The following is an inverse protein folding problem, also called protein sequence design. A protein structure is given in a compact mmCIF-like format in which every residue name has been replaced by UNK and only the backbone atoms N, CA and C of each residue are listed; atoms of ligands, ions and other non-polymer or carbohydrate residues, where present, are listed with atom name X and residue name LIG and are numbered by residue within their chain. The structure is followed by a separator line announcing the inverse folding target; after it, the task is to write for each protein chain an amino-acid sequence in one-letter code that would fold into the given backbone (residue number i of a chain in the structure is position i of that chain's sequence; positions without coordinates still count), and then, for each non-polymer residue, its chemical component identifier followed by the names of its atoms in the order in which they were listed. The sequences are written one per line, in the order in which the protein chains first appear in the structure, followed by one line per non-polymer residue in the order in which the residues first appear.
data_IF_804603071787
#
_entry.id   IF_804603071787
#
_cell.length_a   1.000
_cell.length_b   1.000
_cell.length_c   1.000
_cell.angle_alpha   90.00
_cell.angle_beta   90.00
_cell.angle_gamma   90.00
#
_symmetry.space_group_name_H-M   'P 1'
#
loop_
_entity.id
_entity.type
_entity.pdbx_description
1 polymer ?
#
# COMPACT_ATOMS: atom_id res chain seq x y z
N UNK A 1 20.18 4.14 -1.04
CA UNK A 1 19.13 3.56 -0.65
C UNK A 1 18.18 3.64 -1.85
N UNK A 2 17.64 2.54 -2.29
CA UNK A 2 16.15 2.59 -3.46
C UNK A 2 15.04 3.40 -2.79
N UNK A 3 15.18 4.54 -4.07
CA UNK A 3 13.88 5.59 -3.61
C UNK A 3 12.78 5.42 -4.45
N UNK A 4 11.09 5.31 -4.82
CA UNK A 4 10.18 4.65 -5.00
C UNK A 4 9.15 5.80 -4.79
N UNK A 5 8.78 6.93 -5.69
CA UNK A 5 7.51 7.27 -5.60
C UNK A 5 7.26 7.89 -7.02
N UNK A 6 7.83 8.83 -8.29
CA UNK A 6 6.90 8.84 -8.98
C UNK A 6 7.10 7.99 -10.10
N UNK A 7 5.33 8.21 -11.08
CA UNK A 7 5.25 7.22 -11.83
C UNK A 7 6.40 7.59 -13.30
N UNK A 8 6.32 6.25 -13.94
CA UNK A 8 7.51 6.40 -14.87
C UNK A 8 9.15 6.34 -14.00
N UNK A 9 9.79 6.31 -13.19
CA UNK A 9 10.50 6.24 -12.33
C UNK A 9 10.91 4.72 -12.17
N UNK A 10 11.86 4.35 -12.02
CA UNK A 10 12.06 2.99 -11.40
C UNK A 10 11.79 2.72 -9.99
N UNK A 11 10.83 1.15 -10.03
CA UNK A 11 10.17 0.70 -8.68
C UNK A 11 9.02 2.12 -8.47
N UNK A 12 8.78 2.22 -9.12
CA UNK A 12 6.95 2.75 -9.22
C UNK A 12 6.29 1.79 -8.92
N UNK A 13 6.57 0.73 -9.15
CA UNK A 13 5.64 -0.70 -8.58
C UNK A 13 5.75 -1.21 -7.32
N UNK A 14 6.36 -0.22 -6.10
CA UNK A 14 6.56 -0.29 -5.14
C UNK A 14 5.40 0.20 -4.71
N UNK A 15 5.28 1.15 -5.00
CA UNK A 15 3.91 2.23 -4.53
C UNK A 15 2.31 1.10 -4.42
N UNK A 16 1.31 1.69 -3.54
CA UNK A 16 0.37 1.45 -3.59
C UNK A 16 -0.47 1.97 -4.44
N UNK A 17 -0.32 2.68 -5.17
CA UNK A 17 -0.69 3.17 -6.92
C UNK A 17 -0.40 2.77 -7.98
N UNK A 18 0.41 1.63 -8.24
CA UNK A 18 0.53 1.00 -9.22
C UNK A 18 -0.38 0.03 -9.60
N UNK A 19 -0.78 -0.04 -10.49
CA UNK A 19 -1.63 -0.64 -11.42
C UNK A 19 -1.69 -2.32 -11.29
N UNK A 20 -1.47 -2.94 -10.57
CA UNK A 20 -1.32 -4.16 -10.11
C UNK A 20 -2.42 -4.59 -9.10
N UNK A 21 -3.62 -5.77 -10.09
CA UNK A 21 -4.52 -6.01 -9.25
C UNK A 21 -4.38 -6.79 -8.06
N UNK A 22 -5.14 -6.80 -6.82
CA UNK A 22 -4.90 -7.76 -5.62
C UNK A 22 -6.29 -8.25 -5.34
N UNK A 23 -6.14 -9.42 -5.05
CA UNK A 23 -7.26 -10.45 -5.02
C UNK A 23 -7.04 -10.46 -3.86
N UNK A 24 -8.32 -10.30 -2.67
CA UNK A 24 -8.53 -10.58 -0.95
C UNK A 24 -9.35 -11.08 -0.41
N UNK A 25 -9.80 -11.80 0.20
CA UNK A 25 -11.43 -12.47 -0.09
C UNK A 25 -12.44 -12.42 -0.72
N UNK A 26 -11.93 -13.15 -1.85
CA UNK A 26 -12.41 -13.41 -2.94
C UNK A 26 -13.18 -12.25 -4.03
N UNK A 27 -12.62 -10.91 -3.35
CA UNK A 27 -12.78 -10.05 -4.42
C UNK A 27 -11.54 -9.44 -5.00
N UNK A 28 -11.03 -9.05 -6.10
CA UNK A 28 -10.48 -8.31 -6.48
C UNK A 28 -10.35 -6.61 -6.66
N UNK A 29 -9.20 -5.76 -6.12
CA UNK A 29 -9.23 -4.73 -6.00
C UNK A 29 -8.30 -4.55 -7.43
N UNK A 30 -8.34 -3.12 -7.89
CA UNK A 30 -7.49 -2.30 -9.24
C UNK A 30 -6.06 -2.04 -8.57
N UNK A 31 -6.10 -1.38 -7.43
CA UNK A 31 -4.72 -1.28 -6.31
C UNK A 31 -4.56 -2.22 -5.03
N UNK A 32 -3.74 -1.97 -4.47
CA UNK A 32 -3.41 -2.07 -2.94
C UNK A 32 -3.91 -0.70 -2.76
N UNK A 33 -3.88 0.42 -3.18
CA UNK A 33 -4.82 1.64 -2.78
C UNK A 33 -6.03 1.38 -2.21
N UNK A 34 -6.74 0.95 -3.20
CA UNK A 34 -8.40 0.49 -3.04
C UNK A 34 -8.56 -0.46 -1.87
N UNK A 35 -7.47 -1.33 -1.97
CA UNK A 35 -7.62 -2.48 -0.60
C UNK A 35 -7.37 -1.78 0.26
N UNK A 36 -6.21 -1.15 0.61
CA UNK A 36 -5.52 -0.12 2.00
C UNK A 36 -6.89 0.58 2.77
N UNK A 37 -7.71 1.31 1.33
CA UNK A 37 -9.04 2.55 1.80
C UNK A 37 -10.27 1.94 2.02
N UNK A 38 -10.48 0.31 1.06
CA UNK A 38 -11.73 -0.69 1.56
C UNK A 38 -11.64 -0.66 2.86
N UNK A 39 -10.25 -1.38 3.65
CA UNK A 39 -9.79 -2.35 4.71
C UNK A 39 -10.49 -1.47 5.51
N UNK A 40 -10.64 0.23 5.69
CA UNK A 40 -10.62 0.66 6.72
C UNK A 40 -12.63 1.27 7.00
N UNK A 41 -13.22 -0.25 6.20
CA UNK A 41 -14.94 -0.02 6.13
C UNK A 41 -15.48 -1.32 5.92
N UNK A 42 -14.63 -2.36 5.54
CA UNK A 42 -15.11 -4.09 5.30
C UNK A 42 -15.75 -4.46 6.19
N UNK A 43 -15.45 -4.25 7.60
CA UNK A 43 -16.25 -4.85 8.62
C UNK A 43 -17.38 -3.74 9.61
N UNK A 44 -17.16 -2.41 9.11
CA UNK A 44 -18.19 -1.35 9.79
C UNK A 44 -19.08 -0.84 9.12
N UNK A 45 -19.03 -0.34 7.82
CA UNK A 45 -19.63 -0.11 6.52
C UNK A 45 -19.42 -0.74 5.20
N UNK A 46 -19.55 -2.37 5.09
CA UNK A 46 -19.45 -3.05 4.06
C UNK A 46 -19.77 -2.18 2.20
N UNK A 47 -20.75 -1.29 2.48
CA UNK A 47 -21.53 -0.46 0.85
C UNK A 47 -20.29 0.20 1.02
N UNK A 48 -19.73 0.90 1.97
CA UNK A 48 -18.58 2.12 1.63
C UNK A 48 -17.64 1.28 1.01
N UNK A 49 -17.04 0.18 1.95
CA UNK A 49 -16.00 -0.30 1.38
C UNK A 49 -15.97 -0.88 -0.27
N UNK A 50 -17.50 -1.37 -0.79
CA UNK A 50 -17.70 -1.63 -2.08
C UNK A 50 -17.44 -0.16 -3.00
N UNK A 51 -17.99 0.86 -2.63
CA UNK A 51 -18.22 2.03 -3.33
C UNK A 51 -16.38 2.36 -3.65
N UNK A 52 -15.51 2.52 -2.73
CA UNK A 52 -13.89 2.35 -2.80
C UNK A 52 -13.52 1.42 -3.56
N UNK A 53 -13.51 0.22 -3.29
CA UNK A 53 -13.19 -1.18 -4.40
C UNK A 53 -13.18 -0.35 -5.75
N UNK A 54 -14.72 -0.07 -6.29
CA UNK A 54 -14.86 0.43 -7.28
C UNK A 54 -14.75 2.11 -7.78
N UNK A 55 -13.97 2.20 -7.37
CA UNK A 55 -13.40 3.67 -7.55
C UNK A 55 -12.99 3.32 -8.44
N UNK A 56 -13.33 4.94 -9.58
CA UNK A 56 -12.34 4.59 -11.13
C UNK A 56 -10.51 4.79 -10.97
N UNK A 57 -9.87 5.62 -9.66
CA UNK A 57 -8.91 5.45 -9.74
C UNK A 57 -8.30 5.05 -8.44
N UNK A 58 -7.11 4.82 -8.17
CA UNK A 58 -6.50 5.03 -6.55
C UNK A 58 -6.47 6.58 -5.96
N UNK A 59 -6.42 7.79 -6.88
CA UNK A 59 -6.57 8.65 -6.06
C UNK A 59 -8.19 8.81 -5.46
N UNK A 60 -9.12 8.36 -6.61
CA UNK A 60 -10.73 8.87 -6.05
C UNK A 60 -10.99 7.79 -4.58
N UNK A 61 -10.03 6.44 -4.91
CA UNK A 61 -10.43 5.51 -3.80
C UNK A 61 -9.80 6.29 -1.99
N UNK A 62 -9.11 6.63 -2.08
CA UNK A 62 -8.20 7.56 -1.02
C UNK A 62 -9.34 8.97 -1.09
N UNK A 63 -9.47 9.88 -1.69
CA UNK A 63 -10.69 10.52 -1.45
C UNK A 63 -11.87 10.48 -0.78
N UNK A 64 -12.47 9.47 -1.46
CA UNK A 64 -13.74 8.69 -0.87
C UNK A 64 -13.53 8.11 0.05
N UNK A 65 -12.54 7.58 0.77
CA UNK A 65 -12.10 7.04 2.14
C UNK A 65 -12.09 8.23 3.31
N UNK A 66 -11.29 9.26 2.74
CA UNK A 66 -11.02 10.70 3.45
C UNK A 66 -12.12 11.34 3.55
N UNK A 67 -12.85 11.46 2.89
CA UNK A 67 -14.20 11.87 2.97
C UNK A 67 -15.55 11.24 3.94
N UNK A 68 -15.09 9.39 3.98
CA UNK A 68 -15.80 9.40 5.15
C UNK A 68 -14.98 8.73 6.41
N UNK A 69 -14.28 9.42 6.96
CA UNK A 69 -12.98 9.15 7.67
C UNK A 69 -13.78 9.18 8.89
N UNK A 70 -14.79 9.95 9.20
CA UNK A 70 -15.36 9.22 10.66
C UNK A 70 -15.71 8.47 10.69
N UNK A 71 -16.71 7.65 9.84
CA UNK A 71 -17.02 5.95 9.65
C UNK A 71 -16.26 4.93 9.83
N UNK A 72 -14.84 5.25 9.54
CA UNK A 72 -13.63 4.44 9.48
C UNK A 72 -13.89 3.31 10.96
N UNK A 73 -13.59 2.28 10.75
CA UNK A 73 -12.72 1.45 11.81
C UNK A 73 -11.87 1.88 13.08
N UNK A 74 -12.39 2.03 14.28
CA UNK A 74 -11.98 2.81 15.34
C UNK A 74 -10.53 2.57 15.59
N UNK A 75 -10.41 1.47 15.67
CA UNK A 75 -8.62 1.13 15.75
C UNK A 75 -7.61 0.96 14.66
N UNK A 76 -8.24 2.13 13.46
CA UNK A 76 -7.69 1.95 11.87
C UNK A 76 -5.96 1.83 12.50
N UNK A 77 -5.59 3.06 13.75
CA UNK A 77 -4.28 3.65 13.77
C UNK A 77 -3.29 2.70 14.14
N UNK A 78 -3.91 2.03 14.96
CA UNK A 78 -3.51 0.67 15.83
C UNK A 78 -3.14 -0.38 15.11
N UNK A 79 -4.05 -0.54 13.32
CA UNK A 79 -3.65 -1.76 13.04
C UNK A 79 -3.43 -1.80 11.17
N UNK A 80 -2.93 -0.38 11.16
CA UNK A 80 -2.86 0.51 9.58
C UNK A 80 -1.47 -0.59 8.86
N UNK A 81 -0.27 -0.53 9.85
CA UNK A 81 0.95 -1.24 9.29
C UNK A 81 0.50 -3.16 8.98
N UNK A 82 -0.20 -3.72 10.07
CA UNK A 82 -0.55 -4.76 9.47
C UNK A 82 -1.07 -5.30 8.57
N UNK A 83 -2.15 -4.45 8.12
CA UNK A 83 -2.87 -4.18 7.00
C UNK A 83 -2.35 -4.06 6.35
N UNK A 84 -1.33 -2.77 6.28
CA UNK A 84 -0.16 -2.65 5.11
C UNK A 84 0.89 -4.41 4.64
N UNK A 85 1.23 -4.74 5.75
CA UNK A 85 2.21 -5.80 5.35
C UNK A 85 1.26 -6.71 4.68
N UNK A 86 0.28 -7.27 4.69
CA UNK A 86 -1.20 -8.33 4.42
C UNK A 86 -1.44 -7.56 3.34
N UNK A 87 -1.38 -6.65 2.96
CA UNK A 87 -1.99 -6.43 0.93
C UNK A 87 -0.23 -6.20 0.33
N UNK A 88 0.66 -5.74 0.81
CA UNK A 88 1.89 -6.09 0.15
C UNK A 88 2.54 -7.74 0.07
N UNK A 89 2.05 -8.26 0.93
CA UNK A 89 1.76 -9.83 0.81
C UNK A 89 1.30 -10.40 -0.24
N UNK A 90 -0.14 -10.07 -0.05
CA UNK A 90 -1.23 -10.76 -1.12
C UNK A 90 -0.52 -9.99 -2.58
N UNK A 91 0.13 -8.58 -2.60
CA UNK A 91 0.71 -8.04 -4.03
C UNK A 91 1.54 -9.07 -4.87
N UNK A 92 2.69 -8.54 -3.97
CA UNK A 92 3.76 -9.32 -4.45
C UNK A 92 4.10 -10.54 -4.84
N UNK A 93 2.93 -11.55 -3.71
CA UNK A 93 2.91 -13.00 -4.04
C UNK A 93 1.90 -13.46 -5.10
N UNK A 94 0.99 -12.67 -5.60
CA UNK A 94 0.14 -12.73 -6.90
C UNK A 94 0.68 -12.67 -7.96
N UNK A 95 2.23 -11.47 -7.82
CA UNK A 95 2.79 -10.81 -9.39
C UNK A 95 3.96 -11.76 -8.80
N UNK A 96 4.72 -12.77 -9.95
CA UNK A 96 6.06 -13.17 -9.61
C UNK A 96 6.96 -12.17 -10.14
N UNK A 97 6.83 -11.20 -11.42
CA UNK A 97 7.27 -10.00 -11.37
C UNK A 97 8.06 -9.04 -10.65
N UNK A 98 6.73 -8.72 -9.66
CA UNK A 98 7.13 -8.00 -8.58
C UNK A 98 7.55 -8.56 -7.17
N UNK A 99 7.46 -9.54 -7.44
CA UNK A 99 8.38 -10.96 -6.19
C UNK A 99 9.87 -10.68 -6.73
N UNK A 100 10.09 -10.43 -8.02
CA UNK A 100 11.43 -10.71 -8.12
C UNK A 100 12.43 -9.64 -8.38
N UNK A 101 11.25 -8.91 -8.48
CA UNK A 101 11.69 -6.82 -8.47
C UNK A 101 12.00 -6.65 -6.87
N UNK A 102 11.58 -7.28 -5.90
CA UNK A 102 11.08 -6.87 -4.60
C UNK A 102 12.98 -7.96 -3.97
N UNK A 103 12.93 -9.16 -4.38
CA UNK A 103 14.13 -9.88 -4.12
C UNK A 103 15.45 -9.47 -4.42
N UNK A 104 15.53 -8.66 -5.88
CA UNK A 104 16.46 -8.11 -6.57
C UNK A 104 16.86 -6.58 -5.83
N UNK A 105 16.18 -6.13 -5.04
CA UNK A 105 16.62 -5.26 -4.53
C UNK A 105 18.08 -5.34 -3.04
N UNK A 106 18.11 -7.24 -3.04
CA UNK A 106 19.13 -7.01 -2.25
C UNK A 106 19.23 -7.02 -0.69
N UNK A 107 20.13 -6.40 -0.06
CA UNK A 107 20.20 -5.66 1.28
C UNK A 107 19.97 -4.21 1.17
N UNK A 108 19.23 -3.86 -0.21
CA UNK A 108 19.69 -1.79 0.02
C UNK A 108 18.33 -1.75 0.76
N UNK A 109 18.22 -0.91 1.05
CA UNK A 109 17.45 0.39 1.80
C UNK A 109 16.12 0.48 0.85
N UNK A 110 14.94 0.45 1.41
CA UNK A 110 13.92 1.17 0.49
C UNK A 110 13.15 1.96 0.87
N UNK A 111 13.07 3.25 0.02
CA UNK A 111 12.67 4.12 0.65
C UNK A 111 11.46 4.62 0.31
N UNK A 112 10.21 5.33 0.26
CA UNK A 112 8.97 5.45 -0.17
C UNK A 112 9.52 7.04 -0.04
N UNK A 113 9.62 8.09 -1.71
CA UNK A 113 10.40 9.15 -1.87
C UNK A 113 9.09 9.92 -1.42
N UNK A 114 8.05 9.95 -0.77
CA UNK A 114 6.41 10.50 -0.83
C UNK A 114 7.39 11.99 -0.23
N UNK A 115 7.28 13.24 -0.94
CA UNK A 115 7.35 14.49 -0.28
C UNK A 115 6.89 15.40 0.93
N UNK A 116 5.57 14.69 0.81
CA UNK A 116 4.18 14.86 1.88
C UNK A 116 3.67 14.11 2.79
N UNK A 117 4.25 12.75 2.46
CA UNK A 117 3.69 11.51 3.76
C UNK A 117 4.68 11.49 4.68
N UNK A 118 4.80 11.70 5.54
CA UNK A 118 5.76 11.65 6.38
C UNK A 118 5.49 10.41 7.52
N UNK A 119 4.94 9.63 7.25
CA UNK A 119 4.08 8.51 8.06
C UNK A 119 4.43 7.22 6.76
N UNK A 120 4.34 7.17 5.70
CA UNK A 120 4.61 6.14 5.00
C UNK A 120 5.84 6.29 4.41
N UNK A 121 6.26 7.37 4.14
CA UNK A 121 7.62 7.96 3.24
C UNK A 121 8.22 8.78 4.31
N UNK A 122 9.26 9.37 3.17
CA UNK A 122 10.43 10.31 4.08
C UNK A 122 9.73 11.82 4.42
N UNK A 123 8.55 12.16 3.58
CA UNK A 123 8.07 13.10 4.27
C UNK A 123 8.91 14.96 3.46
N UNK A 124 8.27 16.00 3.86
CA UNK A 124 9.17 16.93 3.38
C UNK A 124 10.79 17.20 3.80
N UNK A 125 11.03 17.49 4.74
CA UNK A 125 12.39 16.96 5.25
C UNK A 125 13.29 15.74 4.70
N UNK A 126 12.28 14.64 4.87
CA UNK A 126 13.17 13.40 4.20
C UNK A 126 13.64 12.53 5.86
N UNK A 127 12.72 13.13 6.97
CA UNK A 127 12.78 12.41 8.67
C UNK A 127 12.06 11.51 8.43
N UNK A 128 11.04 11.47 8.13
CA UNK A 128 9.60 10.55 8.18
C UNK A 128 10.01 9.21 8.31
N UNK A 129 8.98 8.35 8.63
CA UNK A 129 9.11 6.87 9.23
C UNK A 129 9.29 5.79 8.06
N UNK A 130 8.83 6.59 6.93
CA UNK A 130 9.05 5.63 6.16
C UNK A 130 8.61 4.09 6.25
N UNK A 131 7.25 4.14 7.06
CA UNK A 131 7.00 2.56 7.65
C UNK A 131 6.64 1.67 5.67
N UNK A 132 6.65 2.20 4.46
CA UNK A 132 6.12 1.59 3.23
C UNK A 132 7.12 0.89 3.15
N UNK A 133 8.41 1.85 3.16
CA UNK A 133 9.92 1.01 2.95
C UNK A 133 10.46 0.02 3.62
N UNK A 134 10.02 0.04 4.81
CA UNK A 134 9.93 -0.99 6.23
C UNK A 134 8.97 -1.92 5.94
N UNK A 135 7.87 -1.94 5.60
CA UNK A 135 6.88 -3.07 5.34
C UNK A 135 7.21 -3.78 4.00
N UNK A 136 7.60 -3.41 3.15
CA UNK A 136 8.50 -3.90 1.88
C UNK A 136 9.43 -4.54 2.49
N UNK A 137 10.88 -3.98 3.46
CA UNK A 137 11.79 -5.28 3.44
C UNK A 137 11.38 -6.02 4.24
N UNK A 138 10.43 -5.80 5.57
CA UNK A 138 9.87 -7.00 5.69
C UNK A 138 9.40 -7.94 5.25
N UNK A 139 8.97 -8.01 4.51
CA UNK A 139 8.00 -8.41 3.23
C UNK A 139 9.15 -9.13 2.02
N UNK A 140 10.58 -8.72 1.90
CA UNK A 140 11.61 -9.13 1.20
C UNK A 140 12.41 -10.54 2.17
N UNK A 141 12.62 -9.81 3.40
CA UNK A 141 13.12 -10.68 4.52
C UNK A 141 12.19 -12.37 4.67
N UNK A 142 10.96 -12.10 4.84
CA UNK A 142 10.03 -12.75 4.65
C UNK A 142 10.08 -13.90 3.20
N UNK A 143 10.18 -13.40 2.71
CA UNK A 143 9.77 -13.98 0.82
C UNK A 143 11.59 -14.80 0.47
N UNK A 144 12.55 -14.43 1.56
CA UNK A 144 13.88 -15.30 1.28
C UNK A 144 13.87 -16.20 2.39
N UNK A 145 12.90 -16.99 2.83
CA UNK A 145 12.89 -17.67 3.68
C UNK A 145 12.19 -19.21 3.17
#
# INVERSE_FOLDING_TARGET
PILFYERGQPYYEFTNFAPYTVEFDGKVYPTSEHLFQAYKFLNTRPELAERIRSAPSPREALEEATRMRKLQRSDWFDVNIGVMEQLLEAKFTQHTTLRDLLLGTGEREIVEASPVDAFWGFGKDRQGRNELGKALMRLRDKLRK
#
